data_IF_885478254324
#
_entry.id   IF_885478254324
#
_cell.length_a   1.000
_cell.length_b   1.000
_cell.length_c   1.000
_cell.angle_alpha   90.00
_cell.angle_beta   90.00
_cell.angle_gamma   90.00
#
_symmetry.space_group_name_H-M   'P 1'
#
loop_
_entity.id
_entity.type
_entity.pdbx_description
1 polymer ?
#
# COMPACT_ATOMS: atom_id res chain seq x y z
N UNK A 1 8.49 -12.94 -13.41
CA UNK A 1 7.84 -11.91 -12.67
C UNK A 1 6.48 -12.14 -12.72
N UNK A 2 5.98 -13.48 -12.58
CA UNK A 2 4.27 -13.55 -12.95
C UNK A 2 3.57 -14.65 -11.99
N UNK A 3 3.84 -14.94 -11.18
CA UNK A 3 3.43 -16.09 -10.15
C UNK A 3 2.69 -15.36 -9.06
N UNK A 4 2.73 -14.14 -8.86
CA UNK A 4 1.76 -13.61 -7.80
C UNK A 4 1.20 -12.26 -8.36
N UNK A 5 -0.29 -12.33 -8.19
CA UNK A 5 -1.18 -11.64 -8.87
C UNK A 5 -0.89 -10.45 -8.22
N UNK A 6 0.29 -9.63 -7.51
CA UNK A 6 0.04 -8.69 -6.47
C UNK A 6 0.31 -7.41 -7.09
N UNK A 7 -1.27 -6.98 -6.92
CA UNK A 7 -1.61 -5.42 -7.52
C UNK A 7 -1.27 -4.41 -7.12
N UNK A 8 -0.79 -4.31 -5.75
CA UNK A 8 0.00 -4.00 -4.45
C UNK A 8 1.12 -3.83 -4.38
N UNK A 9 2.28 -2.63 -4.19
CA UNK A 9 3.33 -2.92 -3.41
C UNK A 9 3.53 -1.82 -2.16
N UNK A 10 3.79 -2.42 -0.95
CA UNK A 10 3.88 -1.41 -0.14
C UNK A 10 5.11 -0.55 0.06
N UNK A 11 5.17 0.42 0.29
CA UNK A 11 6.57 1.58 0.12
C UNK A 11 6.78 1.75 1.50
N UNK A 12 8.09 1.48 1.60
CA UNK A 12 8.53 1.91 3.35
C UNK A 12 10.12 2.37 2.88
N UNK A 13 10.27 3.55 3.82
CA UNK A 13 11.78 4.22 3.53
C UNK A 13 12.59 4.33 4.88
N UNK A 14 13.16 3.11 5.10
CA UNK A 14 13.64 2.38 6.38
C UNK A 14 12.20 1.83 7.01
N UNK A 15 11.64 2.54 8.28
CA UNK A 15 11.07 1.99 9.38
C UNK A 15 9.55 3.11 8.97
N UNK A 16 9.52 4.02 8.09
CA UNK A 16 8.42 4.77 7.30
C UNK A 16 7.70 4.14 6.47
N UNK A 17 6.48 3.99 6.78
CA UNK A 17 5.75 3.72 5.55
C UNK A 17 4.82 4.52 4.77
N UNK A 18 5.38 4.44 3.59
CA UNK A 18 5.20 6.34 2.96
C UNK A 18 3.60 5.64 2.01
N UNK A 19 3.37 4.68 2.01
CA UNK A 19 2.12 4.09 1.90
C UNK A 19 2.21 2.94 0.34
N UNK A 20 1.20 2.74 -0.35
CA UNK A 20 1.14 1.86 -1.37
C UNK A 20 1.16 2.21 -3.06
N UNK A 21 1.52 1.36 -4.08
CA UNK A 21 1.52 1.83 -4.69
C UNK A 21 0.62 0.49 -5.78
N UNK A 22 -0.10 0.93 -6.87
CA UNK A 22 -0.58 -0.20 -7.61
C UNK A 22 0.44 -0.58 -9.42
N UNK A 23 0.75 -1.52 -8.85
CA UNK A 23 1.27 -2.13 -10.43
C UNK A 23 1.30 -1.39 -11.62
N UNK A 24 0.25 -1.37 -11.33
CA UNK A 24 -0.32 -0.66 -13.06
C UNK A 24 -0.12 0.51 -12.99
N UNK A 25 0.14 1.65 -12.01
CA UNK A 25 0.29 3.09 -12.13
C UNK A 25 1.58 3.04 -12.71
N UNK A 26 2.67 2.15 -11.72
CA UNK A 26 4.10 1.54 -12.23
C UNK A 26 4.03 1.68 -13.89
N UNK A 27 3.47 0.46 -14.75
CA UNK A 27 3.33 0.41 -15.41
C UNK A 27 3.08 1.58 -16.75
N UNK A 28 2.11 1.96 -16.41
CA UNK A 28 1.35 3.21 -17.32
C UNK A 28 2.52 4.07 -17.02
N UNK A 29 3.40 4.21 -16.15
CA UNK A 29 4.05 5.38 -16.07
C UNK A 29 5.65 5.05 -16.96
N UNK A 30 5.69 3.71 -17.03
CA UNK A 30 7.11 3.30 -17.62
C UNK A 30 6.19 3.22 -19.43
N UNK A 31 5.42 3.17 -19.55
CA UNK A 31 5.00 2.87 -20.87
C UNK A 31 4.95 4.10 -21.18
N UNK A 32 4.56 5.46 -20.68
CA UNK A 32 4.11 6.78 -21.47
C UNK A 32 5.88 7.47 -21.36
N UNK A 33 7.65 6.67 -20.84
CA UNK A 33 8.37 7.08 -20.90
C UNK A 33 9.07 8.14 -20.12
N UNK A 34 8.04 7.95 -18.47
CA UNK A 34 7.89 8.63 -16.97
C UNK A 34 8.74 7.86 -16.28
N UNK A 35 10.17 8.05 -16.18
CA UNK A 35 11.32 7.40 -14.86
C UNK A 35 10.30 8.31 -13.56
N UNK A 36 9.48 7.55 -12.76
CA UNK A 36 8.97 7.70 -11.75
C UNK A 36 9.56 6.77 -10.56
N UNK A 37 9.73 6.96 -9.33
CA UNK A 37 9.88 6.39 -8.23
C UNK A 37 8.56 5.99 -7.26
N UNK A 38 8.98 5.01 -6.92
CA UNK A 38 7.86 4.24 -5.95
C UNK A 38 7.32 4.97 -5.17
N UNK A 39 7.62 6.24 -4.30
CA UNK A 39 7.11 7.30 -2.77
C UNK A 39 7.36 8.26 -4.17
N UNK A 40 6.56 8.19 -4.96
CA UNK A 40 6.14 9.41 -5.70
C UNK A 40 4.88 8.87 -6.34
N UNK A 41 4.57 7.61 -6.41
CA UNK A 41 3.67 6.56 -6.87
C UNK A 41 2.64 5.99 -5.47
N UNK A 42 3.23 6.65 -4.23
CA UNK A 42 2.74 6.32 -3.26
C UNK A 42 1.59 6.86 -2.26
N UNK A 43 0.31 5.93 -2.91
CA UNK A 43 -0.86 6.56 -1.95
C UNK A 43 -1.03 6.26 -0.30
N UNK A 44 -1.68 7.20 0.56
CA UNK A 44 -1.68 6.17 1.57
C UNK A 44 -2.49 5.47 2.16
N UNK A 45 -1.55 4.15 3.19
CA UNK A 45 -2.18 3.00 3.25
C UNK A 45 -3.05 3.13 5.06
N UNK A 46 -4.17 3.03 5.88
CA UNK A 46 -4.53 2.73 6.15
C UNK A 46 -3.23 2.18 7.34
N UNK A 47 -3.51 2.73 8.38
CA UNK A 47 -2.97 1.73 9.83
C UNK A 47 -3.82 1.31 10.86
N UNK A 48 -3.82 0.43 11.40
CA UNK A 48 -4.38 -0.50 12.12
C UNK A 48 -3.64 -0.82 13.32
N UNK A 49 -4.23 -0.85 14.64
CA UNK A 49 -3.71 -1.25 16.03
C UNK A 49 -3.56 -2.65 15.69
N UNK A 50 -3.15 -3.39 16.35
CA UNK A 50 -2.25 -4.77 17.05
C UNK A 50 -3.52 -6.29 17.12
N UNK A 51 -4.39 -5.19 18.11
CA UNK A 51 -5.30 -5.78 18.93
C UNK A 51 -6.71 -5.38 17.99
N UNK A 52 -6.46 -4.53 16.62
CA UNK A 52 -7.63 -4.72 16.03
C UNK A 52 -8.44 -5.59 15.54
N UNK A 53 -10.05 -6.34 15.43
CA UNK A 53 -10.03 -7.55 15.08
C UNK A 53 -10.08 -7.40 13.03
N UNK A 54 -10.62 -8.44 12.76
CA UNK A 54 -10.31 -8.41 11.42
C UNK A 54 -11.76 -7.75 10.75
N UNK A 55 -12.96 -7.77 11.53
CA UNK A 55 -13.74 -7.19 11.54
C UNK A 55 -14.04 -5.84 10.61
N UNK A 56 -13.23 -5.28 12.13
CA UNK A 56 -13.01 -3.42 12.15
C UNK A 56 -12.11 -3.59 11.30
N UNK A 57 -10.77 -4.40 10.69
CA UNK A 57 -10.37 -4.16 9.48
C UNK A 57 -10.47 -3.90 8.43
N UNK A 58 -11.74 -4.79 8.15
CA UNK A 58 -12.50 -4.67 6.85
C UNK A 58 -13.44 -3.78 6.57
N UNK A 59 -14.08 -3.15 7.91
CA UNK A 59 -14.98 -1.96 7.70
C UNK A 59 -14.08 -1.14 7.36
N UNK A 60 -12.84 -0.50 8.11
CA UNK A 60 -12.33 0.58 8.05
C UNK A 60 -11.43 0.66 6.45
N UNK A 61 -10.89 -0.90 5.77
CA UNK A 61 -10.70 -0.81 4.39
C UNK A 61 -12.24 0.04 3.40
N UNK A 62 -13.11 -1.04 3.95
CA UNK A 62 -14.39 -0.25 3.14
C UNK A 62 -14.65 0.88 3.05
N UNK A 63 -14.70 1.72 4.22
CA UNK A 63 -14.92 3.00 4.58
C UNK A 63 -13.64 4.01 3.75
N UNK A 64 -12.16 3.74 3.27
CA UNK A 64 -11.45 4.20 3.03
C UNK A 64 -11.31 3.80 1.40
N UNK A 65 -12.11 3.18 0.81
CA UNK A 65 -11.90 2.30 -0.54
C UNK A 65 -10.42 1.70 -0.52
N UNK A 66 -10.29 1.22 0.11
CA UNK A 66 -8.60 0.77 0.65
C UNK A 66 -8.07 -0.50 0.37
N UNK A 67 -7.88 -1.19 -0.33
CA UNK A 67 -7.64 -3.00 -0.76
C UNK A 67 -5.96 -3.66 0.48
N UNK A 68 -5.77 -2.78 0.89
CA UNK A 68 -4.60 -3.03 2.03
C UNK A 68 -4.49 -2.31 2.90
N UNK A 69 -4.57 -2.49 4.72
CA UNK A 69 -3.91 -1.79 5.15
C UNK A 69 -2.40 -2.32 6.02
N UNK A 70 -1.62 -1.70 6.98
CA UNK A 70 -0.99 -1.82 7.64
C UNK A 70 -1.26 -2.09 9.32
N UNK A 71 -0.64 -3.15 9.84
CA UNK A 71 -0.94 -2.88 11.09
C UNK A 71 0.20 -2.88 11.94
N UNK A 72 0.13 -1.76 12.88
CA UNK A 72 1.82 -0.87 13.37
C UNK A 72 1.66 -1.40 14.79
N UNK A 73 2.31 -1.79 15.71
CA UNK A 73 2.59 -1.47 17.03
C UNK A 73 3.24 -0.28 17.58
N UNK A 74 3.46 0.60 18.97
CA UNK A 74 3.80 1.19 18.75
C UNK A 74 5.77 1.38 18.39
N UNK A 75 6.24 0.03 18.30
CA UNK A 75 7.72 0.19 17.93
C UNK A 75 7.63 0.12 16.18
N UNK A 76 6.91 0.04 15.58
CA UNK A 76 6.38 0.45 14.20
C UNK A 76 6.33 -0.83 13.58
#
# INVERSE_FOLDING_TARGET
AAEADRTRLLVRDGEEILGSVHARDALVARAGGRDVLARDLARPVPELAPDATAAHAVEQLRERRATIAVVRDAEG
#
